data_IF_114857904720
#
_entry.id   IF_114857904720
#
_cell.length_a   1.000
_cell.length_b   1.000
_cell.length_c   1.000
_cell.angle_alpha   90.00
_cell.angle_beta   90.00
_cell.angle_gamma   90.00
#
_symmetry.space_group_name_H-M   'P 1'
#
loop_
_entity.id
_entity.type
_entity.pdbx_description
1 polymer ?
#
# COMPACT_ATOMS: atom_id res chain seq x y z
N UNK A 1 -23.24 7.10 -0.32
CA UNK A 1 -23.25 6.14 -0.52
C UNK A 1 -24.81 6.43 -1.83
N UNK A 2 -25.87 7.29 -1.01
CA UNK A 2 -27.38 7.65 -1.51
C UNK A 2 -27.21 7.93 -2.77
N UNK A 3 -25.94 8.89 -2.92
CA UNK A 3 -25.59 9.74 -4.53
C UNK A 3 -25.27 8.44 -5.42
N UNK A 4 -24.11 7.74 -4.77
CA UNK A 4 -23.82 6.27 -5.64
C UNK A 4 -25.05 5.32 -5.75
N UNK A 5 -25.59 5.04 -5.12
CA UNK A 5 -26.60 4.22 -5.20
C UNK A 5 -27.95 4.97 -6.58
N UNK A 6 -27.79 5.88 -6.22
CA UNK A 6 -28.79 7.07 -6.85
C UNK A 6 -28.16 7.13 -8.80
N UNK A 7 -26.91 7.04 -9.03
CA UNK A 7 -26.17 6.69 -9.97
C UNK A 7 -26.22 5.65 -10.57
N UNK A 8 -26.15 4.41 -10.14
CA UNK A 8 -26.32 2.73 -10.04
C UNK A 8 -27.94 2.55 -10.77
N UNK A 9 -28.51 3.35 -10.11
CA UNK A 9 -30.00 2.90 -10.55
C UNK A 9 -29.95 3.48 -12.33
N UNK A 10 -29.15 4.98 -12.99
CA UNK A 10 -29.65 5.40 -13.66
C UNK A 10 -29.03 4.73 -14.69
N UNK A 11 -27.87 4.02 -14.13
CA UNK A 11 -26.72 2.66 -15.23
C UNK A 11 -26.19 2.10 -13.82
N UNK A 12 -26.53 1.31 -14.34
CA UNK A 12 -26.13 -0.37 -13.36
C UNK A 12 -24.47 -0.59 -13.95
N UNK A 13 -23.92 -0.32 -14.87
CA UNK A 13 -22.83 -0.46 -15.65
C UNK A 13 -21.77 0.50 -15.32
N UNK A 14 -22.26 1.47 -14.84
CA UNK A 14 -21.42 2.70 -14.36
C UNK A 14 -20.15 2.45 -13.57
N UNK A 15 -19.02 2.13 -14.39
CA UNK A 15 -17.61 1.57 -13.77
C UNK A 15 -17.19 2.56 -12.36
N UNK A 16 -17.28 3.88 -12.31
CA UNK A 16 -16.52 4.61 -11.70
C UNK A 16 -17.70 4.70 -10.33
N UNK A 17 -19.19 4.48 -10.90
CA UNK A 17 -20.17 4.58 -9.34
C UNK A 17 -20.07 2.81 -8.71
N UNK A 18 -19.65 1.85 -9.38
CA UNK A 18 -19.35 0.76 -8.74
C UNK A 18 -17.97 1.06 -7.69
N UNK A 19 -16.75 1.29 -8.20
CA UNK A 19 -15.68 1.65 -7.81
C UNK A 19 -15.39 2.27 -7.20
N UNK A 20 -16.49 3.59 -6.85
CA UNK A 20 -17.03 4.78 -5.36
C UNK A 20 -17.77 3.66 -4.18
N UNK A 21 -18.77 2.90 -4.84
CA UNK A 21 -19.42 1.93 -3.90
C UNK A 21 -18.54 1.09 -3.07
N UNK A 22 -17.63 0.56 -3.84
CA UNK A 22 -16.63 -0.59 -3.66
C UNK A 22 -15.60 0.03 -1.96
N UNK A 23 -15.09 1.28 -2.33
CA UNK A 23 -14.37 2.09 -1.50
C UNK A 23 -15.16 2.64 -0.29
N UNK A 24 -16.68 2.84 -0.54
CA UNK A 24 -17.97 2.88 0.08
C UNK A 24 -18.01 2.06 1.50
N UNK A 25 -18.38 0.58 0.69
CA UNK A 25 -17.98 -0.81 1.66
C UNK A 25 -17.14 -0.84 2.20
N UNK A 26 -15.47 -0.92 1.53
CA UNK A 26 -14.59 -1.14 2.40
C UNK A 26 -14.12 -0.36 3.25
N UNK A 27 -14.89 1.06 3.95
CA UNK A 27 -14.35 1.65 4.74
C UNK A 27 -15.27 1.71 5.50
N UNK A 28 -16.43 0.86 5.52
CA UNK A 28 -17.43 0.14 6.27
C UNK A 28 -17.47 -1.05 6.78
N UNK A 29 -16.52 -1.71 6.22
CA UNK A 29 -15.80 -2.99 7.00
C UNK A 29 -17.04 -4.10 6.41
N UNK A 30 -17.77 -3.80 5.00
CA UNK A 30 -18.13 -4.68 4.40
C UNK A 30 -17.24 -5.34 3.31
N UNK A 31 -16.36 -6.02 3.90
CA UNK A 31 -15.18 -6.62 2.58
C UNK A 31 -15.61 -7.43 2.09
N UNK A 32 -16.52 -8.26 2.09
CA UNK A 32 -17.06 -8.87 0.67
C UNK A 32 -17.66 -8.56 -0.18
N UNK A 33 -18.68 -7.46 0.51
CA UNK A 33 -19.51 -6.48 -0.76
C UNK A 33 -18.42 -5.94 -1.31
N UNK A 34 -17.20 -5.32 -0.63
CA UNK A 34 -16.28 -4.62 -1.26
C UNK A 34 -15.81 -5.02 -2.70
N UNK A 35 -14.91 -6.23 -2.15
CA UNK A 35 -14.60 -7.52 -3.59
C UNK A 35 -15.26 -7.56 -4.56
N UNK A 36 -16.86 -7.76 -4.37
CA UNK A 36 -17.86 -8.08 -5.11
C UNK A 36 -17.93 -7.09 -6.38
N UNK A 37 -17.31 -5.51 -5.65
CA UNK A 37 -17.88 -4.35 -6.42
C UNK A 37 -16.45 -4.15 -7.14
N UNK A 38 -15.64 -4.79 -6.70
CA UNK A 38 -14.52 -4.21 -7.30
C UNK A 38 -14.03 -5.37 -8.39
N UNK A 39 -14.28 -6.55 -8.75
CA UNK A 39 -14.29 -7.80 -9.62
C UNK A 39 -15.26 -7.16 -10.59
N UNK A 40 -16.42 -6.53 -10.24
CA UNK A 40 -17.31 -6.33 -11.09
C UNK A 40 -17.12 -5.19 -12.12
N UNK A 41 -16.21 -4.09 -10.82
CA UNK A 41 -15.65 -3.12 -11.85
C UNK A 41 -14.46 -3.59 -12.93
N UNK A 42 -13.46 -4.59 -12.27
CA UNK A 42 -12.73 -4.99 -13.53
C UNK A 42 -12.98 -6.01 -14.68
N UNK A 43 -13.85 -6.57 -14.07
CA UNK A 43 -15.18 -7.32 -15.73
C UNK A 43 -15.69 -6.34 -16.59
N UNK A 44 -16.32 -5.04 -15.86
CA UNK A 44 -16.70 -4.04 -17.38
C UNK A 44 -15.38 -3.57 -17.57
N UNK A 45 -14.06 -2.99 -17.31
CA UNK A 45 -13.47 -2.11 -17.27
C UNK A 45 -11.85 -3.12 -17.70
N UNK A 46 -11.69 -3.97 -18.31
CA UNK A 46 -10.68 -4.99 -18.64
C UNK A 46 -9.60 -4.63 -18.68
N UNK A 47 -9.08 -2.93 -19.42
CA UNK A 47 -8.52 -2.53 -19.87
C UNK A 47 -8.13 -1.08 -18.94
N UNK A 48 -8.88 -0.72 -17.85
CA UNK A 48 -8.61 0.47 -17.05
C UNK A 48 -7.65 0.50 -16.23
N UNK A 49 -6.87 0.77 -16.40
CA UNK A 49 -5.45 0.74 -15.66
C UNK A 49 -5.75 1.05 -14.06
N UNK A 50 -6.41 1.90 -13.63
CA UNK A 50 -6.91 2.82 -12.53
C UNK A 50 -8.22 1.55 -11.73
N UNK A 51 -8.67 1.09 -12.39
CA UNK A 51 -9.86 0.23 -11.98
C UNK A 51 -9.00 -1.27 -11.07
N UNK A 52 -8.51 -1.54 -12.50
CA UNK A 52 -7.49 -3.01 -12.67
C UNK A 52 -6.87 -3.00 -11.07
N UNK A 53 -5.80 -1.68 -10.61
CA UNK A 53 -5.04 -1.14 -9.76
C UNK A 53 -5.24 -1.16 -8.30
N UNK A 54 -7.09 -0.70 -8.32
CA UNK A 54 -7.94 -0.88 -7.01
C UNK A 54 -8.27 -1.95 -6.65
N UNK A 55 -8.75 -3.09 -7.82
CA UNK A 55 -8.61 -4.44 -7.60
C UNK A 55 -7.66 -4.90 -7.12
N UNK A 56 -6.60 -4.90 -7.67
CA UNK A 56 -5.25 -5.41 -7.06
C UNK A 56 -4.89 -5.34 -6.09
N UNK A 57 -4.63 -3.82 -5.25
CA UNK A 57 -5.11 -3.32 -4.34
C UNK A 57 -5.83 -3.69 -2.89
N UNK A 58 -6.79 -4.19 -3.52
CA UNK A 58 -7.62 -4.62 -2.49
C UNK A 58 -7.47 -6.09 -2.23
N UNK A 59 -7.18 -6.76 -3.04
CA UNK A 59 -6.62 -8.25 -3.06
C UNK A 59 -5.77 -8.57 -2.14
N UNK A 60 -4.57 -7.29 -2.45
CA UNK A 60 -3.37 -7.51 -1.75
C UNK A 60 -3.36 -7.32 0.00
N UNK A 61 -4.82 -5.93 0.03
CA UNK A 61 -5.11 -6.28 1.36
C UNK A 61 -5.75 -7.05 2.08
N UNK A 62 -6.89 -8.16 1.31
CA UNK A 62 -7.68 -9.07 1.89
C UNK A 62 -7.27 -10.73 1.91
N UNK A 63 -5.30 -10.57 1.69
CA UNK A 63 -4.93 -11.96 1.85
C UNK A 63 -4.78 -12.73 -0.06
N UNK A 64 -4.89 -12.06 -0.77
CA UNK A 64 -4.40 -12.60 -2.36
C UNK A 64 -3.21 -12.02 -2.61
N UNK A 65 -1.87 -11.84 -2.13
CA UNK A 65 -0.97 -10.88 -2.75
C UNK A 65 -0.91 -11.63 -4.11
N UNK A 66 -0.54 -12.65 -3.94
CA UNK A 66 0.25 -13.28 -5.65
C UNK A 66 -1.37 -13.35 -6.58
N UNK A 67 -2.31 -13.28 -6.25
CA UNK A 67 -3.25 -12.84 -7.43
C UNK A 67 -3.12 -11.39 -7.86
N UNK A 68 -3.36 -10.49 -6.70
CA UNK A 68 -2.76 -8.99 -6.90
C UNK A 68 -1.99 -8.96 -8.14
N UNK A 69 -0.58 -9.26 -7.79
CA UNK A 69 0.33 -9.43 -9.02
C UNK A 69 0.06 -9.09 -10.04
N UNK A 70 -0.88 -10.43 -10.55
CA UNK A 70 -1.54 -10.09 -11.91
C UNK A 70 -2.23 -9.34 -12.57
N UNK A 71 -3.58 -8.39 -11.43
CA UNK A 71 -3.81 -7.06 -11.58
C UNK A 71 -3.22 -6.28 -11.74
N UNK A 72 -2.23 -5.29 -10.87
CA UNK A 72 -1.54 -4.66 -10.81
C UNK A 72 -0.24 -4.95 -12.61
N UNK A 73 -0.06 -6.31 -12.71
CA UNK A 73 0.92 -6.07 -14.47
C UNK A 73 -0.25 -5.56 -15.88
N UNK A 74 -1.44 -6.12 -15.59
CA UNK A 74 -2.47 -5.39 -16.25
C UNK A 74 -2.95 -3.69 -16.41
N UNK A 75 -2.72 -3.33 -14.94
CA UNK A 75 -2.82 -2.05 -15.01
C UNK A 75 -1.64 -1.03 -15.94
N UNK A 76 -0.93 -1.84 -15.35
CA UNK A 76 0.77 -1.23 -15.75
C UNK A 76 0.53 -1.37 -18.00
N UNK A 77 -0.40 -2.90 -18.26
CA UNK A 77 -0.22 -2.38 -19.40
C UNK A 77 -1.15 -1.41 -20.14
N UNK A 78 -1.84 -0.57 -19.06
CA UNK A 78 -2.54 0.16 -19.95
C UNK A 78 -1.86 1.76 -19.60
N UNK A 79 -1.14 1.59 -21.36
CA UNK A 79 -0.13 3.23 -21.56
C UNK A 79 -1.58 4.61 -21.59
N UNK A 80 -2.22 4.55 -21.00
CA UNK A 80 -3.10 6.01 -20.61
C UNK A 80 -3.14 5.83 -19.12
N UNK A 81 -2.88 4.89 -18.34
CA UNK A 81 -2.81 5.13 -16.56
C UNK A 81 -2.01 6.34 -16.36
N UNK A 82 -2.67 6.95 -16.08
CA UNK A 82 -1.99 8.48 -15.66
C UNK A 82 -0.98 7.99 -14.09
N UNK A 83 -1.31 7.01 -13.77
CA UNK A 83 -0.75 7.13 -12.39
C UNK A 83 0.33 5.29 -12.39
N UNK A 84 1.22 5.39 -13.31
CA UNK A 84 2.03 3.65 -13.08
C UNK A 84 2.56 3.79 -11.77
N UNK A 85 3.44 5.31 -11.32
CA UNK A 85 4.38 5.29 -10.08
C UNK A 85 3.25 4.29 -8.62
N UNK A 86 1.90 4.61 -9.27
CA UNK A 86 1.18 4.28 -7.84
C UNK A 86 1.06 2.55 -8.01
N UNK A 87 0.86 2.41 -9.31
CA UNK A 87 0.72 0.45 -9.47
C UNK A 87 1.80 0.00 -9.23
N UNK A 88 3.12 0.37 -9.83
CA UNK A 88 4.54 -0.08 -9.01
C UNK A 88 4.99 0.25 -7.89
N UNK A 89 4.73 0.85 -7.31
CA UNK A 89 4.40 1.21 -5.67
C UNK A 89 3.43 -0.13 -5.12
N UNK A 90 2.44 -0.25 -5.54
CA UNK A 90 1.61 -1.30 -5.08
C UNK A 90 1.54 -2.70 -5.39
N UNK A 91 1.90 -2.76 -6.58
CA UNK A 91 2.90 -4.10 -6.91
C UNK A 91 4.07 -4.84 -5.98
N UNK A 92 4.72 -3.74 -5.54
CA UNK A 92 6.46 -3.85 -4.78
C UNK A 92 5.76 -4.44 -3.60
N UNK A 93 4.96 -3.62 -3.14
CA UNK A 93 4.55 -3.73 -1.73
C UNK A 93 3.73 -5.26 -1.34
N UNK A 94 3.09 -5.44 -2.58
CA UNK A 94 2.22 -6.83 -2.28
C UNK A 94 3.10 -7.87 -2.81
N UNK A 95 4.06 -7.87 -3.79
CA UNK A 95 5.41 -8.69 -3.86
C UNK A 95 6.08 -8.98 -2.48
N UNK A 96 6.14 -8.04 -1.60
CA UNK A 96 6.89 -8.55 -0.47
C UNK A 96 5.87 -9.29 0.72
N UNK A 97 4.35 -8.98 0.90
CA UNK A 97 3.11 -9.78 1.49
C UNK A 97 3.56 -11.15 0.23
N UNK A 98 3.70 -11.28 -1.08
CA UNK A 98 3.66 -12.89 -1.78
C UNK A 98 4.98 -13.72 -1.26
N UNK A 99 6.02 -13.25 -0.88
CA UNK A 99 7.61 -13.65 -0.39
C UNK A 99 8.67 -13.52 -1.94
N UNK A 100 8.14 -12.26 -3.05
CA UNK A 100 8.75 -12.25 -3.67
C UNK A 100 9.48 -10.92 -4.08
N UNK A 101 10.54 -10.55 -2.86
CA UNK A 101 11.58 -10.02 -2.92
C UNK A 101 12.35 -9.65 -3.68
N UNK A 102 12.92 -9.78 -4.92
CA UNK A 102 13.58 -9.58 -6.18
C UNK A 102 12.54 -8.50 -6.97
N UNK A 103 10.84 -8.97 -7.18
CA UNK A 103 10.08 -8.56 -7.88
C UNK A 103 9.52 -7.18 -7.52
N UNK A 104 9.32 -7.21 -5.75
CA UNK A 104 9.19 -5.98 -4.91
C UNK A 104 10.19 -5.25 -5.28
N UNK A 105 11.91 -5.47 -5.20
CA UNK A 105 12.67 -4.52 -5.46
C UNK A 105 12.78 -3.85 -6.78
N UNK A 106 12.56 -4.78 -7.81
CA UNK A 106 12.22 -4.09 -9.11
C UNK A 106 11.43 -3.16 -9.46
N UNK A 107 9.90 -3.68 -9.14
CA UNK A 107 8.99 -2.80 -8.78
C UNK A 107 8.84 -1.38 -8.04
N UNK A 108 9.37 -1.63 -7.32
CA UNK A 108 9.58 -0.32 -6.01
C UNK A 108 10.66 1.02 -6.65
N UNK A 109 11.59 -0.05 -7.51
CA UNK A 109 12.76 0.85 -8.00
C UNK A 109 12.31 2.13 -8.79
N UNK A 110 11.06 1.47 -9.68
CA UNK A 110 10.69 1.92 -11.45
C UNK A 110 9.82 2.75 -10.64
N UNK A 111 9.03 2.32 -9.46
CA UNK A 111 8.05 3.55 -9.12
C UNK A 111 8.66 4.54 -8.50
N UNK A 112 10.17 4.80 -7.71
CA UNK A 112 10.67 5.73 -7.08
C UNK A 112 11.57 6.44 -8.58
N UNK A 113 11.45 5.65 -9.89
CA UNK A 113 12.25 6.69 -10.62
C UNK A 113 11.36 7.44 -11.23
N UNK A 114 9.61 6.78 -11.19
CA UNK A 114 9.02 7.67 -11.69
C UNK A 114 8.34 9.04 -10.84
N UNK A 115 8.56 9.21 -9.64
CA UNK A 115 7.64 9.65 -8.54
C UNK A 115 8.57 8.87 -7.41
N UNK A 116 9.36 10.04 -6.97
CA UNK A 116 10.88 9.88 -6.26
C UNK A 116 10.11 9.86 -4.46
N UNK A 117 8.99 10.84 -4.59
CA UNK A 117 9.09 11.33 -3.37
C UNK A 117 7.44 10.57 -3.13
N UNK A 118 7.29 9.03 -3.94
CA UNK A 118 5.61 7.94 -3.73
C UNK A 118 5.83 7.45 -2.03
N UNK A 119 5.50 8.29 -1.05
CA UNK A 119 5.41 7.63 0.32
C UNK A 119 4.95 6.02 0.35
N UNK A 120 4.32 5.48 -0.30
CA UNK A 120 4.12 3.99 -0.50
C UNK A 120 5.60 2.89 -1.04
N UNK A 121 5.93 3.43 -1.92
CA UNK A 121 7.01 2.90 -2.53
C UNK A 121 8.38 2.77 -1.79
N UNK A 122 8.65 3.92 -0.86
CA UNK A 122 9.65 4.53 -0.16
C UNK A 122 9.86 3.37 1.63
N UNK A 123 8.04 3.37 1.93
CA UNK A 123 7.77 2.85 2.52
C UNK A 123 8.31 1.42 2.83
N UNK A 124 7.80 0.71 2.08
CA UNK A 124 7.97 -1.18 0.91
C UNK A 124 9.39 -1.07 0.74
N UNK A 125 10.23 0.00 0.41
CA UNK A 125 11.51 -0.15 0.23
C UNK A 125 12.47 -0.19 1.25
N UNK A 126 12.12 0.45 2.53
CA UNK A 126 12.49 0.51 3.48
C UNK A 126 12.39 -1.06 3.91
N UNK A 127 11.07 -1.53 4.36
CA UNK A 127 10.79 -3.11 4.55
C UNK A 127 11.45 -3.23 4.35
N UNK A 128 11.93 -3.64 2.74
CA UNK A 128 12.80 -4.95 2.00
C UNK A 128 14.19 -5.00 2.59
N UNK A 129 14.81 -3.58 2.52
CA UNK A 129 15.95 -3.35 2.89
C UNK A 129 16.16 -3.79 4.48
N UNK A 130 15.01 -3.30 5.46
CA UNK A 130 14.98 -3.86 7.04
C UNK A 130 15.09 -5.28 7.10
N UNK A 131 14.15 -6.17 6.11
CA UNK A 131 14.38 -7.35 6.09
C UNK A 131 15.19 -7.95 5.46
N UNK A 132 16.03 -7.74 4.53
CA UNK A 132 17.33 -7.95 4.27
C UNK A 132 18.80 -7.70 5.50
N UNK A 133 18.56 -7.16 6.45
CA UNK A 133 19.34 -6.43 7.23
C UNK A 133 20.40 -5.20 7.12
N UNK A 134 19.55 -4.94 5.69
CA UNK A 134 20.33 -3.70 5.12
C UNK A 134 20.46 -2.01 5.94
N UNK A 135 20.37 -1.87 7.01
CA UNK A 135 19.67 -1.32 7.78
C UNK A 135 20.19 0.16 7.57
N UNK A 136 21.57 0.71 6.82
CA UNK A 136 21.82 1.90 6.83
C UNK A 136 21.17 2.41 5.50
N UNK A 137 20.58 1.23 4.26
CA UNK A 137 19.89 1.96 3.59
C UNK A 137 17.77 2.03 3.58
N UNK A 138 17.90 1.22 4.40
CA UNK A 138 16.56 1.29 5.23
C UNK A 138 16.43 2.60 5.83
N UNK A 139 17.29 3.10 6.51
CA UNK A 139 17.05 3.96 7.26
C UNK A 139 17.29 6.03 6.16
N UNK A 140 17.92 5.30 5.47
CA UNK A 140 17.53 6.56 4.31
C UNK A 140 16.08 6.44 3.11
N UNK A 141 15.45 5.32 2.82
CA UNK A 141 14.17 5.60 2.52
C UNK A 141 13.21 5.80 3.69
N UNK A 142 13.61 5.70 4.96
CA UNK A 142 12.06 5.36 6.06
C UNK A 142 12.35 7.30 6.76
N UNK A 143 13.18 7.74 6.29
CA UNK A 143 13.56 8.96 6.79
C UNK A 143 13.39 9.90 5.37
N UNK A 144 13.49 9.49 4.07
CA UNK A 144 12.65 10.15 2.72
C UNK A 144 11.10 9.77 3.43
N UNK A 145 10.68 8.32 3.63
CA UNK A 145 9.50 8.60 3.51
C UNK A 145 8.61 9.28 4.79
N UNK A 146 9.17 9.77 5.42
CA UNK A 146 8.94 10.78 6.92
C UNK A 146 9.23 12.15 6.38
N UNK A 147 9.90 12.38 5.20
CA UNK A 147 9.55 13.59 4.82
C UNK A 147 8.62 13.93 3.92
N UNK A 148 8.19 13.03 2.92
CA UNK A 148 7.61 12.87 1.64
C UNK A 148 6.09 12.95 2.34
N UNK A 149 5.72 12.34 3.66
CA UNK A 149 4.58 12.58 4.06
C UNK A 149 4.24 12.30 5.53
N UNK A 150 3.02 12.76 6.21
CA UNK A 150 2.73 12.57 7.22
C UNK A 150 3.21 10.89 8.02
N UNK A 151 3.38 11.28 9.16
CA UNK A 151 4.16 10.02 10.14
C UNK A 151 3.01 8.90 10.30
N UNK A 152 2.98 7.69 10.42
CA UNK A 152 1.84 6.87 10.49
C UNK A 152 2.51 5.95 11.64
N UNK A 153 1.74 5.44 12.48
CA UNK A 153 2.01 4.79 13.74
C UNK A 153 3.41 3.29 12.95
N UNK A 154 2.85 3.04 11.90
CA UNK A 154 3.70 1.62 11.28
C UNK A 154 4.57 2.18 10.71
N UNK A 155 5.04 3.56 10.61
CA UNK A 155 6.26 3.62 10.05
C UNK A 155 7.07 4.57 10.77
N UNK A 156 7.02 4.62 12.01
CA UNK A 156 7.42 5.03 13.30
C UNK A 156 8.09 3.76 14.14
N UNK A 157 6.90 2.70 13.74
CA UNK A 157 7.56 1.53 14.49
C UNK A 157 8.47 0.66 13.33
N UNK A 158 8.54 0.73 11.86
CA UNK A 158 9.15 0.75 11.65
C UNK A 158 10.89 1.56 11.59
N UNK A 159 10.93 2.56 11.69
CA UNK A 159 11.82 3.37 11.66
C UNK A 159 12.79 2.79 13.33
N UNK A 160 11.51 2.94 14.24
CA UNK A 160 12.55 2.12 15.40
C UNK A 160 12.92 0.81 15.25
N UNK A 161 12.72 -0.23 14.81
CA UNK A 161 13.38 -0.93 14.28
C UNK A 161 14.50 -1.44 13.84
N UNK A 162 14.38 0.08 12.20
CA UNK A 162 15.55 0.26 11.53
C UNK A 162 16.94 0.48 12.57
N UNK A 163 16.31 1.63 13.54
CA UNK A 163 17.58 2.04 14.32
C UNK A 163 17.51 1.20 15.35
N UNK A 164 17.13 0.53 16.05
CA UNK A 164 17.25 -1.02 16.83
C UNK A 164 18.41 -1.57 16.01
N UNK A 165 18.47 -2.31 14.37
CA UNK A 165 19.22 -2.54 13.74
C UNK A 165 20.67 -2.16 13.71
N UNK A 166 20.28 -0.78 13.69
CA UNK A 166 22.00 -0.49 13.62
C UNK A 166 22.28 0.18 15.07
N UNK A 167 21.91 -0.24 15.81
CA UNK A 167 22.40 -0.65 17.18
C UNK A 167 22.40 0.97 17.87
N UNK A 168 21.61 2.21 16.95
CA UNK A 168 21.51 3.69 17.35
C UNK A 168 19.81 3.83 18.37
N UNK A 169 20.46 3.51 19.55
CA UNK A 169 19.54 3.70 20.71
C UNK A 169 18.85 5.23 20.98
N UNK A 170 20.07 5.94 20.53
CA UNK A 170 19.22 7.28 20.91
C UNK A 170 18.52 7.80 19.87
N UNK A 171 18.34 7.43 18.61
CA UNK A 171 17.54 7.73 17.31
C UNK A 171 16.61 6.60 17.58
N UNK A 172 16.33 5.38 17.90
CA UNK A 172 15.53 4.61 18.07
C UNK A 172 14.44 5.45 19.66
N UNK A 173 15.26 5.90 20.60
CA UNK A 173 14.26 6.24 21.07
C UNK A 173 13.53 7.18 20.98
N UNK A 174 14.05 8.75 20.34
CA UNK A 174 13.30 9.49 19.63
C UNK A 174 12.15 8.74 18.96
N UNK A 175 12.16 7.97 18.18
CA UNK A 175 11.10 7.77 17.18
C UNK A 175 10.07 7.06 17.95
N UNK A 176 10.80 6.53 19.01
CA UNK A 176 9.56 5.68 19.95
C UNK A 176 8.87 6.92 21.02
N UNK A 177 9.05 7.70 21.36
CA UNK A 177 8.46 9.53 22.23
C UNK A 177 7.83 9.73 21.30
N UNK A 178 8.15 9.95 19.96
CA UNK A 178 6.87 10.46 18.34
C UNK A 178 5.76 9.29 18.36
N UNK A 179 6.20 7.98 18.80
CA UNK A 179 5.16 6.93 18.45
C UNK A 179 4.27 7.20 19.63
N UNK A 180 4.05 7.43 21.12
CA UNK A 180 3.64 7.47 22.19
C UNK A 180 2.90 9.11 22.11
N UNK A 181 3.46 9.91 21.72
CA UNK A 181 2.78 11.21 21.64
C UNK A 181 1.84 11.51 20.46
N UNK A 182 2.05 10.88 19.37
CA UNK A 182 1.43 10.95 18.14
C UNK A 182 0.38 9.91 17.47
N UNK A 183 0.42 8.84 18.39
CA UNK A 183 -0.09 7.14 18.60
C UNK A 183 -0.10 6.62 19.56
N UNK A 184 -0.84 7.54 20.94
CA UNK A 184 -0.46 6.48 22.23
C UNK A 184 -1.04 5.16 22.21
N UNK A 185 -2.49 5.05 21.37
CA UNK A 185 -2.99 3.78 21.00
C UNK A 185 -2.06 2.60 20.51
N UNK A 186 -1.21 3.07 19.53
CA UNK A 186 -0.73 1.65 18.92
C UNK A 186 0.59 1.35 19.65
N UNK A 187 0.88 2.50 20.70
CA UNK A 187 2.19 2.26 21.42
C UNK A 187 2.15 1.43 22.54
N UNK A 188 0.62 1.31 22.95
CA UNK A 188 0.82 0.36 24.29
C UNK A 188 0.27 -1.02 23.56
N UNK A 189 -0.62 -1.51 22.40
CA UNK A 189 0.01 -2.44 21.29
C UNK A 189 1.16 -3.15 21.43
N UNK A 190 0.88 -4.61 22.09
CA UNK A 190 2.51 -5.17 21.89
C UNK A 190 2.56 -5.92 20.79
N UNK A 191 4.28 -5.40 19.79
CA UNK A 191 4.43 -6.35 18.99
C UNK A 191 4.52 -7.53 19.28
N UNK A 192 4.15 -8.36 18.19
CA UNK A 192 3.49 -9.36 18.07
C UNK A 192 2.52 -9.89 17.09
N UNK A 193 1.59 -9.06 17.07
CA UNK A 193 0.09 -9.35 16.21
C UNK A 193 0.30 -9.39 14.78
N UNK A 194 1.00 -8.76 13.98
CA UNK A 194 1.16 -8.33 12.40
C UNK A 194 2.33 -8.26 11.89
N UNK A 195 3.36 -9.19 12.53
CA UNK A 195 4.57 -9.46 12.36
C UNK A 195 4.30 -10.82 11.16
N UNK A 196 4.87 -10.34 10.09
CA UNK A 196 4.71 -11.50 8.30
C UNK A 196 4.12 -11.18 7.37
#
# INVERSE_FOLDING_TARGET
EEQVRAALKKDAQSVDAIGLLALIQGARGDTAAAGASYRQAAELAPQRGDVLNNYGAWLCANGSPAEALTWFDRALADRTYASPASALGNAGGCALKAGQPERAAGDLRKALDLDPNNPYALESMARLEAGRRNYFEARAFIERRLAAAPATASVLQLAIQIEQGLGDKVAAGRYQQRLVKEFPDAATATPGANAL
#
